data_IF_114362594366
#
_entry.id   IF_114362594366
#
_cell.length_a   1.000
_cell.length_b   1.000
_cell.length_c   1.000
_cell.angle_alpha   90.00
_cell.angle_beta   90.00
_cell.angle_gamma   90.00
#
_symmetry.space_group_name_H-M   'P 1'
#
loop_
_entity.id
_entity.type
_entity.pdbx_description
1 polymer ?
#
# COMPACT_ATOMS: atom_id res chain seq x y z
N UNK A 1 -0.42 -17.95 20.09
CA UNK A 1 -0.93 -16.35 18.52
C UNK A 1 0.78 -15.71 18.45
N UNK A 2 0.79 -16.10 17.47
CA UNK A 2 2.53 -15.32 17.10
C UNK A 2 2.73 -13.51 16.74
N UNK A 3 2.87 -13.19 18.19
CA UNK A 3 2.68 -11.81 17.74
C UNK A 3 3.54 -10.86 16.55
N UNK A 4 2.72 -10.81 15.56
CA UNK A 4 3.49 -10.23 14.57
C UNK A 4 4.50 -9.38 14.75
N UNK A 5 5.81 -9.27 14.08
CA UNK A 5 6.91 -8.52 14.27
C UNK A 5 6.07 -6.80 14.27
N UNK A 6 6.26 -5.83 14.95
CA UNK A 6 5.80 -4.56 14.66
C UNK A 6 5.70 -3.79 13.79
N UNK A 7 6.99 -3.86 12.67
CA UNK A 7 6.85 -3.53 11.46
C UNK A 7 6.21 -3.84 11.00
N UNK A 8 5.47 -4.86 10.63
CA UNK A 8 4.51 -5.77 9.52
C UNK A 8 2.90 -5.13 10.51
N UNK A 9 3.04 -4.98 11.39
CA UNK A 9 1.64 -4.22 12.23
C UNK A 9 1.12 -2.99 11.82
N UNK A 10 2.41 -2.21 11.66
CA UNK A 10 2.68 -0.07 10.96
C UNK A 10 2.16 -0.49 9.63
N UNK A 11 2.49 -1.52 8.98
CA UNK A 11 2.57 -1.93 7.78
C UNK A 11 1.67 -2.38 7.10
N UNK A 12 0.67 -3.17 7.63
CA UNK A 12 -0.86 -3.27 7.46
C UNK A 12 -1.55 -2.46 7.52
N UNK A 13 -1.54 -1.71 8.89
CA UNK A 13 -2.77 -0.33 9.00
C UNK A 13 -2.02 0.52 8.11
N UNK A 14 -0.81 0.82 7.53
CA UNK A 14 -0.56 2.15 6.63
C UNK A 14 -1.10 1.49 5.21
N UNK A 15 -0.92 0.10 4.65
CA UNK A 15 -1.72 -0.25 3.32
C UNK A 15 -2.92 -0.27 3.64
N UNK A 16 -3.68 -0.95 4.95
CA UNK A 16 -5.01 -0.24 5.01
C UNK A 16 -5.51 1.11 4.91
N UNK A 17 -4.82 1.37 5.31
CA UNK A 17 -5.47 3.39 5.53
C UNK A 17 -5.25 4.07 4.22
N UNK A 18 -4.39 3.45 3.44
CA UNK A 18 -3.73 3.89 2.01
C UNK A 18 -4.76 3.50 0.78
N UNK A 19 -5.16 2.08 0.91
CA UNK A 19 -6.47 1.90 0.10
C UNK A 19 -7.87 2.24 0.55
N UNK A 20 -7.87 2.32 1.28
CA UNK A 20 -9.26 3.06 2.18
C UNK A 20 -9.08 4.45 1.30
N UNK A 21 -8.38 5.49 1.74
CA UNK A 21 -8.14 6.53 0.54
C UNK A 21 -8.21 6.68 -0.81
N UNK A 22 -7.63 5.80 -1.22
CA UNK A 22 -7.63 5.49 -2.69
C UNK A 22 -9.16 5.37 -3.22
N UNK A 23 -10.11 4.30 -2.37
CA UNK A 23 -11.21 3.98 -3.10
C UNK A 23 -11.79 4.77 -3.20
N UNK A 24 -12.33 6.18 -1.65
CA UNK A 24 -12.72 7.18 -1.64
C UNK A 24 -12.67 8.36 -2.70
N UNK A 25 -10.83 8.35 -2.99
CA UNK A 25 -10.75 9.29 -4.17
C UNK A 25 -11.18 8.84 -5.67
N UNK A 26 -11.04 7.39 -5.58
CA UNK A 26 -11.29 7.06 -6.81
C UNK A 26 -13.00 6.75 -6.90
N UNK A 27 -13.79 6.62 -6.06
CA UNK A 27 -14.88 6.79 -6.65
C UNK A 27 -15.62 8.88 -6.21
N UNK A 28 -15.00 9.48 -5.83
CA UNK A 28 -15.16 10.50 -5.54
C UNK A 28 -15.06 10.91 -7.40
N UNK A 29 -14.19 10.88 -7.91
CA UNK A 29 -13.62 11.10 -9.10
C UNK A 29 -14.36 10.36 -9.84
N UNK A 30 -14.86 9.16 -9.95
CA UNK A 30 -15.63 8.58 -10.99
C UNK A 30 -17.33 9.25 -10.84
N UNK A 31 -17.27 9.72 -9.38
CA UNK A 31 -19.09 10.31 -9.69
C UNK A 31 -18.68 12.09 -10.24
N UNK A 32 -17.61 12.44 -10.14
CA UNK A 32 -17.51 13.60 -10.89
C UNK A 32 -17.29 13.69 -12.23
N UNK A 33 -16.62 12.84 -12.93
CA UNK A 33 -15.51 12.52 -13.93
C UNK A 33 -16.72 11.96 -15.00
N UNK A 34 -17.69 10.91 -14.73
CA UNK A 34 -18.26 9.66 -15.16
C UNK A 34 -17.57 9.01 -15.53
N UNK A 35 -15.96 8.95 -15.78
CA UNK A 35 -14.99 7.89 -15.90
C UNK A 35 -14.71 7.15 -15.27
N UNK A 36 -14.49 5.93 -15.49
CA UNK A 36 -13.91 4.35 -14.32
C UNK A 36 -12.56 5.13 -14.20
N UNK A 37 -12.55 5.35 -12.85
CA UNK A 37 -10.76 5.44 -12.32
C UNK A 37 -9.95 4.24 -12.06
N UNK A 38 -10.31 2.89 -12.36
CA UNK A 38 -9.92 1.77 -11.93
C UNK A 38 -8.86 1.83 -12.93
N UNK A 39 -8.68 2.19 -14.15
CA UNK A 39 -7.42 1.82 -14.93
C UNK A 39 -5.96 2.75 -14.70
N UNK A 40 -6.43 3.57 -14.00
CA UNK A 40 -5.19 4.71 -13.19
C UNK A 40 -5.04 4.49 -12.15
N UNK A 41 -6.55 3.31 -10.93
CA UNK A 41 -5.91 2.74 -9.56
C UNK A 41 -4.98 1.86 -9.65
N UNK A 42 -5.34 0.65 -10.85
CA UNK A 42 -4.88 -0.59 -10.99
C UNK A 42 -3.03 -0.33 -10.94
N UNK A 43 -2.62 0.93 -11.90
CA UNK A 43 -1.34 1.12 -12.46
C UNK A 43 -0.67 2.11 -11.01
N UNK A 44 -1.57 3.01 -10.51
CA UNK A 44 -0.77 3.16 -8.84
C UNK A 44 -0.94 2.40 -7.83
N UNK A 45 -1.36 1.78 -7.54
CA UNK A 45 -1.71 0.64 -6.80
C UNK A 45 -0.23 -0.19 -7.24
N UNK A 46 -0.61 -0.89 -8.52
CA UNK A 46 0.95 -1.86 -8.74
C UNK A 46 2.16 -0.80 -8.75
N UNK A 47 2.16 -0.25 -8.99
CA UNK A 47 3.44 1.23 -8.82
C UNK A 47 4.08 1.31 -7.26
N UNK A 48 2.96 1.57 -6.30
CA UNK A 48 3.31 1.39 -5.37
C UNK A 48 2.94 0.42 -4.37
N UNK A 49 2.39 -0.62 -4.76
CA UNK A 49 3.25 -1.58 -3.72
C UNK A 49 4.77 -2.26 -4.20
N UNK A 50 4.36 -2.06 -5.29
CA UNK A 50 6.36 -2.83 -5.97
C UNK A 50 6.96 -1.79 -5.63
N UNK A 51 6.54 -0.53 -5.14
CA UNK A 51 7.70 0.89 -4.11
C UNK A 51 7.81 -0.02 -2.82
N UNK A 52 6.80 -0.07 -2.36
CA UNK A 52 7.10 -0.48 -1.11
C UNK A 52 7.31 -1.71 -0.43
N UNK A 53 7.15 -2.52 -1.69
CA UNK A 53 7.85 -4.07 -0.92
C UNK A 53 9.44 -3.72 -1.00
N UNK A 54 9.59 -3.17 -2.16
CA UNK A 54 10.96 -2.63 -2.39
C UNK A 54 11.72 -2.00 -1.39
N UNK A 55 11.09 -1.12 -0.47
CA UNK A 55 11.50 -0.25 0.94
C UNK A 55 11.50 -0.87 2.07
N UNK A 56 10.27 -2.33 2.07
CA UNK A 56 10.22 -2.65 3.00
C UNK A 56 11.13 -3.73 3.18
N UNK A 57 11.98 -4.30 1.68
CA UNK A 57 13.04 -5.19 1.49
C UNK A 57 14.31 -4.33 2.11
N UNK A 58 14.60 -2.89 1.55
CA UNK A 58 15.59 -2.14 1.97
C UNK A 58 15.75 -1.90 3.41
N UNK A 59 14.23 -1.46 4.14
CA UNK A 59 14.50 -1.10 5.77
C UNK A 59 14.68 -2.53 6.58
N UNK A 60 14.28 -4.09 5.77
CA UNK A 60 14.18 -5.17 6.95
C UNK A 60 16.11 -5.22 7.02
N UNK A 61 16.19 -5.43 8.61
CA UNK A 61 17.44 -5.62 9.02
C UNK A 61 18.38 -6.89 8.05
N UNK A 62 18.88 -6.83 7.37
CA UNK A 62 19.66 -7.74 6.73
C UNK A 62 20.31 -8.09 7.94
N UNK A 63 20.09 -9.57 8.53
CA UNK A 63 20.51 -10.24 9.34
C UNK A 63 21.98 -9.79 9.94
N UNK A 64 22.26 -9.13 10.32
CA UNK A 64 23.57 -8.34 10.41
C UNK A 64 24.35 -10.02 12.01
N UNK A 65 23.95 -10.77 11.59
CA UNK A 65 25.16 -11.89 12.49
C UNK A 65 25.78 -12.49 11.63
N UNK A 66 27.15 -12.25 11.82
CA UNK A 66 28.26 -12.83 13.18
C UNK A 66 27.80 -13.38 14.15
#
# INVERSE_FOLDING_TARGET
MSRLDPLLEEFVIALGLMSTLAVVVAAIYWWVTGQSPWPYVVIAEVGAFGWGTAMLALASPRNRRR
#
